data_IF_826100511763
#
_entry.id   IF_826100511763
#
_cell.length_a   1.000
_cell.length_b   1.000
_cell.length_c   1.000
_cell.angle_alpha   90.00
_cell.angle_beta   90.00
_cell.angle_gamma   90.00
#
_symmetry.space_group_name_H-M   'P 1'
#
loop_
_entity.id
_entity.type
_entity.pdbx_description
1 polymer ?
#
# COMPACT_ATOMS: atom_id res chain seq x y z
N UNK A 1 58.07 6.69 26.74
CA UNK A 1 57.80 7.74 25.55
C UNK A 1 56.60 6.95 24.53
N UNK A 2 55.47 6.95 25.36
CA UNK A 2 53.94 6.36 24.49
C UNK A 2 53.61 7.01 22.70
N UNK A 3 53.32 5.90 22.14
CA UNK A 3 53.03 6.14 20.80
C UNK A 3 52.40 7.87 20.82
N UNK A 4 52.89 8.76 20.23
CA UNK A 4 51.83 9.77 19.86
C UNK A 4 51.43 9.92 18.54
N UNK A 5 51.91 8.90 17.79
CA UNK A 5 51.75 8.57 16.24
C UNK A 5 50.10 7.71 15.90
N UNK A 6 50.15 7.30 17.18
CA UNK A 6 48.57 6.21 17.04
C UNK A 6 47.52 7.11 17.67
N UNK A 7 47.76 8.08 18.19
CA UNK A 7 46.65 8.79 18.63
C UNK A 7 46.03 9.83 17.43
N UNK A 8 47.09 10.58 16.72
CA UNK A 8 46.32 10.91 15.51
C UNK A 8 45.72 10.23 14.54
N UNK A 9 46.02 9.04 13.97
CA UNK A 9 45.43 8.33 13.07
C UNK A 9 44.11 7.50 13.57
N UNK A 10 44.09 7.03 15.09
CA UNK A 10 42.88 6.60 16.04
C UNK A 10 41.81 7.67 15.90
N UNK A 11 42.27 9.08 16.19
CA UNK A 11 41.31 10.55 16.29
C UNK A 11 40.93 10.62 14.69
N UNK A 12 41.32 10.84 13.39
CA UNK A 12 41.55 10.47 12.66
C UNK A 12 40.44 9.67 11.94
N UNK A 13 40.35 8.19 12.18
CA UNK A 13 39.49 7.77 11.88
C UNK A 13 38.18 7.78 12.38
N UNK A 14 38.56 8.03 13.87
CA UNK A 14 36.95 8.17 14.55
C UNK A 14 36.06 9.71 14.19
N UNK A 15 36.95 10.60 13.58
CA UNK A 15 36.50 11.56 12.90
C UNK A 15 36.13 11.19 11.37
N UNK A 16 36.43 10.40 11.24
CA UNK A 16 36.32 9.94 9.52
C UNK A 16 34.63 9.25 9.53
N UNK A 17 34.82 8.26 10.54
CA UNK A 17 32.93 7.51 11.06
C UNK A 17 32.13 7.98 11.86
N UNK A 18 32.54 9.25 12.36
CA UNK A 18 31.60 10.07 12.82
C UNK A 18 31.02 10.39 11.27
N UNK A 19 31.83 11.67 10.73
CA UNK A 19 31.08 12.12 9.31
C UNK A 19 30.52 11.11 8.51
N UNK A 20 31.10 10.10 8.51
CA UNK A 20 30.55 8.95 7.68
C UNK A 20 28.82 8.44 7.82
N UNK A 21 29.36 8.37 9.53
CA UNK A 21 27.84 7.48 10.16
C UNK A 21 26.58 9.21 10.05
N UNK A 22 27.26 10.19 10.55
CA UNK A 22 25.97 11.28 10.47
C UNK A 22 25.37 11.48 9.10
N UNK A 23 26.17 11.52 7.72
CA UNK A 23 25.92 11.46 6.47
C UNK A 23 25.08 10.73 6.23
N UNK A 24 25.49 9.39 6.67
CA UNK A 24 23.73 8.32 6.26
C UNK A 24 22.93 8.13 6.95
N UNK A 25 22.52 9.58 7.55
CA UNK A 25 21.10 9.92 8.51
C UNK A 25 20.44 10.49 7.87
N UNK A 26 20.95 11.27 6.69
CA UNK A 26 20.33 11.87 5.48
C UNK A 26 19.55 11.45 4.59
N UNK A 27 18.59 10.49 4.74
CA UNK A 27 17.25 10.62 4.34
C UNK A 27 16.20 9.95 4.74
N UNK A 28 15.87 10.36 6.05
CA UNK A 28 14.72 10.41 6.45
C UNK A 28 13.86 11.10 5.71
N UNK A 29 13.24 10.23 4.74
CA UNK A 29 11.60 10.45 4.26
C UNK A 29 11.05 12.22 4.42
N UNK A 30 11.85 13.02 3.66
CA UNK A 30 11.21 14.04 2.94
C UNK A 30 10.19 13.78 2.19
N UNK A 31 9.03 14.13 2.70
CA UNK A 31 7.64 13.99 2.02
C UNK A 31 8.12 14.58 0.90
N UNK A 32 8.30 14.23 -0.35
CA UNK A 32 8.69 14.82 -1.80
C UNK A 32 7.52 15.40 -2.16
N UNK A 33 6.91 16.53 -1.78
CA UNK A 33 6.18 17.33 -1.87
C UNK A 33 5.78 17.03 -3.46
N UNK A 34 5.39 16.52 -4.33
CA UNK A 34 5.14 16.24 -5.34
C UNK A 34 4.13 17.17 -6.44
N UNK A 35 3.85 18.34 -5.52
CA UNK A 35 2.98 19.34 -6.43
C UNK A 35 3.86 20.43 -6.95
N UNK A 36 3.52 20.57 -7.90
CA UNK A 36 3.67 21.70 -8.55
C UNK A 36 3.88 23.16 -8.37
N UNK A 37 5.10 23.47 -8.27
CA UNK A 37 5.01 24.60 -7.49
C UNK A 37 4.62 25.80 -8.14
N UNK A 38 3.01 26.95 -7.06
CA UNK A 38 2.03 27.60 -7.45
C UNK A 38 1.17 26.86 -7.57
N UNK A 39 0.61 25.81 -7.85
CA UNK A 39 -0.47 24.85 -7.68
C UNK A 39 -1.45 25.30 -6.04
N UNK A 40 -2.60 25.34 -6.21
CA UNK A 40 -3.32 25.20 -4.82
C UNK A 40 -3.47 24.17 -4.34
N UNK A 41 -3.43 23.99 -3.02
CA UNK A 41 -3.71 22.36 -2.97
C UNK A 41 -5.29 22.06 -3.32
N UNK A 42 -5.11 20.43 -3.39
CA UNK A 42 -6.37 19.88 -3.83
C UNK A 42 -7.63 20.17 -2.98
N UNK A 43 -9.03 19.99 -3.28
CA UNK A 43 -9.74 20.52 -2.76
C UNK A 43 -9.79 18.89 -1.54
N UNK A 44 -10.08 19.38 -0.17
CA UNK A 44 -10.73 18.17 0.80
C UNK A 44 -12.24 17.64 -0.05
N UNK A 45 -11.60 15.93 0.24
CA UNK A 45 -13.43 15.76 -0.44
C UNK A 45 -12.71 14.12 0.59
N UNK A 46 -13.69 13.88 0.89
CA UNK A 46 -14.22 12.21 1.27
C UNK A 46 -14.20 11.61 0.39
N UNK A 47 -13.90 9.98 0.13
CA UNK A 47 -13.75 9.13 -0.13
C UNK A 47 -15.51 8.17 0.11
N UNK A 48 -16.72 8.92 -0.74
CA UNK A 48 -17.51 7.93 0.11
C UNK A 48 -17.40 5.95 0.08
N UNK A 49 -17.91 5.24 0.50
CA UNK A 49 -17.87 3.62 0.68
C UNK A 49 -18.98 3.87 -0.80
N UNK A 50 -18.48 2.44 -1.79
CA UNK A 50 -19.67 1.55 -2.39
C UNK A 50 -20.78 0.90 -1.35
N UNK A 51 -21.43 1.50 -2.21
CA UNK A 51 -23.15 0.72 -0.99
C UNK A 51 -23.72 -0.11 -2.25
N UNK A 52 -24.09 -1.73 -1.85
CA UNK A 52 -24.23 -2.72 -2.75
C UNK A 52 -25.38 -3.19 -1.93
N UNK A 53 -26.19 -3.88 -2.52
CA UNK A 53 -27.43 -5.03 -2.04
C UNK A 53 -26.70 -6.13 -1.93
N UNK A 54 -26.76 -7.25 -0.74
CA UNK A 54 -25.87 -8.52 -0.91
C UNK A 54 -27.03 -9.64 -0.35
N UNK A 55 -28.13 -10.03 -1.54
CA UNK A 55 -28.79 -10.56 -0.49
C UNK A 55 -30.73 -10.27 0.15
N UNK A 56 -30.06 -8.63 -0.50
CA UNK A 56 -31.28 -7.91 0.32
C UNK A 56 -30.49 -6.91 1.47
N UNK A 57 -29.22 -7.51 1.98
CA UNK A 57 -28.69 -6.64 2.59
C UNK A 57 -27.71 -5.10 2.43
N UNK A 58 -27.79 -4.94 2.85
CA UNK A 58 -27.25 -3.38 2.73
C UNK A 58 -25.85 -3.55 3.19
N UNK A 59 -24.67 -3.01 2.06
CA UNK A 59 -22.99 -3.42 2.38
C UNK A 59 -22.81 -2.15 2.23
N UNK A 60 -21.68 -1.38 3.13
CA UNK A 60 -21.00 -0.24 2.32
C UNK A 60 -20.01 -0.71 2.19
N UNK A 61 -18.70 -0.42 1.56
CA UNK A 61 -17.93 -1.23 0.86
C UNK A 61 -16.75 0.27 0.86
N UNK A 62 -15.76 0.40 1.79
CA UNK A 62 -15.13 1.45 1.53
C UNK A 62 -13.48 0.94 1.06
N UNK A 63 -12.65 1.85 0.67
CA UNK A 63 -11.26 1.94 -0.12
C UNK A 63 -10.28 1.17 1.18
N UNK A 64 -10.81 1.13 2.19
CA UNK A 64 -10.25 0.55 3.24
C UNK A 64 -10.36 -1.11 3.63
N UNK A 65 -11.52 -1.55 3.41
CA UNK A 65 -11.87 -3.06 3.23
C UNK A 65 -11.05 -3.50 2.32
N UNK A 66 -11.38 -2.68 0.56
CA UNK A 66 -10.48 -3.25 -0.10
C UNK A 66 -9.15 -3.44 -0.26
N UNK A 67 -8.21 -2.57 0.15
CA UNK A 67 -6.78 -2.49 0.33
C UNK A 67 -6.41 -3.62 1.57
N UNK A 68 -7.07 -3.82 2.81
CA UNK A 68 -7.07 -4.53 3.74
C UNK A 68 -7.41 -6.19 2.70
N UNK A 69 -8.17 -6.84 2.22
CA UNK A 69 -8.72 -7.69 1.57
C UNK A 69 -7.54 -7.74 0.26
N UNK A 70 -6.74 -6.89 -0.71
CA UNK A 70 -5.66 -6.76 -1.36
C UNK A 70 -4.75 -7.27 -0.29
N UNK A 71 -4.43 -6.11 0.60
CA UNK A 71 -2.60 -6.87 1.71
C UNK A 71 -3.01 -8.82 1.93
N UNK A 72 -4.30 -9.21 2.69
CA UNK A 72 -4.37 -10.53 2.53
C UNK A 72 -4.07 -11.55 1.36
N UNK A 73 -4.58 -11.26 0.25
CA UNK A 73 -4.51 -11.71 -0.67
C UNK A 73 -3.04 -11.71 -1.27
N UNK A 74 -2.47 -10.65 -1.49
CA UNK A 74 -1.08 -10.76 -1.57
C UNK A 74 0.05 -11.08 -0.34
N UNK A 75 -0.19 -11.47 1.03
CA UNK A 75 0.48 -12.33 2.33
C UNK A 75 0.38 -13.48 1.69
N UNK A 76 -1.00 -13.85 1.22
CA UNK A 76 -1.54 -15.77 1.43
C UNK A 76 -0.54 -16.29 -0.06
N UNK A 77 -0.47 -15.10 -0.84
CA UNK A 77 0.42 -15.40 -2.24
C UNK A 77 1.96 -15.18 -2.13
N UNK A 78 2.34 -14.21 -1.33
CA UNK A 78 3.89 -14.37 -0.85
C UNK A 78 4.34 -15.59 -0.08
N UNK A 79 3.29 -15.72 0.72
CA UNK A 79 3.50 -16.87 1.43
C UNK A 79 3.45 -18.30 0.79
N UNK A 80 2.60 -18.70 0.02
CA UNK A 80 2.87 -19.51 -0.87
C UNK A 80 3.66 -19.43 -1.88
N UNK A 81 4.62 -18.66 -2.35
CA UNK A 81 5.76 -18.43 -2.94
C UNK A 81 6.75 -18.89 -1.90
N UNK A 82 7.02 -18.08 -0.82
CA UNK A 82 8.38 -19.04 0.20
C UNK A 82 8.85 -19.89 0.37
N UNK A 83 7.50 -21.17 0.47
CA UNK A 83 7.18 -22.06 0.88
C UNK A 83 7.76 -23.37 -0.12
N UNK A 84 7.41 -22.26 -1.44
CA UNK A 84 7.89 -23.37 -2.70
C UNK A 84 9.33 -23.08 -2.66
N UNK A 85 9.93 -22.14 -1.72
CA UNK A 85 11.34 -21.63 -1.71
C UNK A 85 12.15 -22.38 -0.67
N UNK A 86 11.53 -23.09 0.18
CA UNK A 86 12.12 -24.11 1.04
C UNK A 86 11.66 -23.42 2.27
N UNK A 87 11.29 -22.21 2.79
CA UNK A 87 11.53 -20.98 3.38
C UNK A 87 10.83 -22.34 4.98
N UNK A 88 11.24 -21.62 6.18
CA UNK A 88 10.27 -21.84 7.39
C UNK A 88 9.21 -21.26 7.41
N UNK A 89 8.10 -21.55 8.42
CA UNK A 89 7.23 -20.83 8.55
C UNK A 89 7.52 -20.01 9.51
N UNK A 90 8.56 -19.98 9.97
CA UNK A 90 8.76 -18.58 10.73
C UNK A 90 9.63 -17.93 10.15
N UNK A 91 10.54 -17.96 9.32
CA UNK A 91 11.26 -16.71 8.68
C UNK A 91 10.09 -16.25 7.50
N UNK A 92 8.81 -16.81 7.00
CA UNK A 92 7.86 -16.74 6.47
C UNK A 92 7.62 -15.51 7.35
N UNK A 93 6.84 -15.71 8.41
CA UNK A 93 6.63 -14.72 9.78
C UNK A 93 6.86 -13.34 9.69
N UNK A 94 8.15 -13.87 10.02
CA UNK A 94 9.09 -12.81 9.95
C UNK A 94 9.33 -11.62 8.32
N UNK A 95 8.94 -12.34 7.34
CA UNK A 95 8.80 -11.54 5.67
C UNK A 95 7.72 -11.28 6.06
N UNK A 96 7.02 -11.57 5.98
CA UNK A 96 5.50 -11.36 6.16
C UNK A 96 5.08 -9.93 6.77
N UNK A 97 5.14 -10.22 7.65
CA UNK A 97 5.41 -8.82 9.15
C UNK A 97 6.06 -7.93 8.72
N UNK A 98 7.56 -8.18 8.02
CA UNK A 98 8.48 -6.60 7.76
C UNK A 98 7.77 -6.31 6.52
N UNK A 99 7.02 -7.16 5.75
CA UNK A 99 6.92 -6.79 4.31
C UNK A 99 5.50 -5.59 4.32
N UNK A 100 4.66 -6.46 4.97
CA UNK A 100 3.11 -6.28 5.03
C UNK A 100 2.27 -5.13 5.95
N UNK A 101 3.35 -5.76 7.45
CA UNK A 101 2.87 -5.27 8.57
C UNK A 101 2.52 -3.96 8.84
N UNK A 102 1.26 -3.23 9.44
CA UNK A 102 1.01 -1.68 8.99
C UNK A 102 0.83 -1.71 7.79
N UNK A 103 0.83 -2.07 6.96
CA UNK A 103 0.49 -1.95 5.61
C UNK A 103 -1.23 -1.74 5.38
N UNK A 104 -1.97 -0.37 4.65
CA UNK A 104 -3.02 -0.34 4.22
C UNK A 104 -3.72 -1.12 3.27
N UNK A 105 -2.59 -2.18 2.21
CA UNK A 105 -3.07 -2.51 1.35
C UNK A 105 -3.61 -1.32 0.06
N UNK A 106 -3.77 -0.47 0.45
CA UNK A 106 -4.34 0.68 -0.83
C UNK A 106 -3.16 1.09 -1.24
N UNK A 107 -2.83 0.70 -2.81
CA UNK A 107 -1.98 0.67 -3.69
C UNK A 107 -2.81 1.72 -5.05
N UNK A 108 -2.11 2.45 -5.69
CA UNK A 108 -2.84 3.25 -6.91
C UNK A 108 -3.73 2.15 -7.76
N UNK A 109 -3.69 1.35 -8.14
CA UNK A 109 -4.27 0.15 -8.65
C UNK A 109 -5.59 -0.29 -8.09
N UNK A 110 -5.53 -0.51 -6.76
CA UNK A 110 -6.87 -0.36 -6.25
C UNK A 110 -7.25 0.95 -5.96
N UNK A 111 -7.34 2.06 -5.67
CA UNK A 111 -7.38 3.39 -5.93
C UNK A 111 -8.25 3.61 -7.20
N UNK A 112 -7.51 3.17 -7.93
CA UNK A 112 -7.82 3.87 -9.42
C UNK A 112 -9.15 3.12 -9.75
N UNK A 113 -9.35 1.60 -9.24
CA UNK A 113 -10.33 0.50 -9.84
C UNK A 113 -11.74 0.85 -9.22
N UNK A 114 -11.27 1.28 -8.04
CA UNK A 114 -12.49 1.56 -6.27
C UNK A 114 -13.17 2.72 -7.34
N UNK A 115 -12.18 4.24 -7.55
CA UNK A 115 -12.96 5.26 -8.00
C UNK A 115 -14.07 4.96 -9.40
N UNK A 116 -12.70 4.00 -10.28
CA UNK A 116 -14.21 3.39 -11.66
C UNK A 116 -14.67 3.28 -11.23
N UNK A 117 -15.11 1.84 -10.33
CA UNK A 117 -16.52 1.21 -10.02
C UNK A 117 -17.56 1.98 -9.28
N UNK A 118 -17.18 3.19 -8.51
CA UNK A 118 -17.94 4.15 -7.77
C UNK A 118 -18.55 4.89 -8.49
N UNK A 119 -17.79 5.48 -9.67
CA UNK A 119 -18.42 6.47 -10.23
C UNK A 119 -19.53 6.24 -11.41
N UNK A 120 -18.91 4.14 -12.15
CA UNK A 120 -19.72 3.91 -12.71
C UNK A 120 -20.74 3.07 -11.83
N UNK A 121 -21.02 2.90 -10.67
CA UNK A 121 -22.22 2.67 -10.14
C UNK A 121 -23.04 3.78 -9.82
N UNK A 122 -22.46 4.78 -9.74
CA UNK A 122 -23.51 5.84 -9.15
C UNK A 122 -23.84 6.29 -10.45
N UNK A 123 -23.10 6.25 -11.82
CA UNK A 123 -23.70 7.12 -13.21
C UNK A 123 -24.27 6.10 -13.38
N UNK A 124 -24.84 4.83 -13.08
CA UNK A 124 -25.44 3.64 -13.69
C UNK A 124 -27.13 3.85 -12.85
N UNK A 125 -26.88 3.38 -11.32
CA UNK A 125 -28.04 3.22 -10.74
C UNK A 125 -28.57 4.96 -9.84
N UNK A 126 -27.91 5.66 -10.27
CA UNK A 126 -27.86 7.10 -9.74
C UNK A 126 -27.94 7.06 -8.15
N UNK A 127 -29.42 7.14 -7.55
CA UNK A 127 -29.94 7.14 -5.73
C UNK A 127 -30.31 5.80 -5.54
N UNK A 128 -30.42 4.55 -6.52
CA UNK A 128 -30.62 3.21 -6.53
C UNK A 128 -29.53 2.50 -5.68
N UNK A 129 -29.69 1.48 -5.41
CA UNK A 129 -28.59 0.76 -4.36
C UNK A 129 -28.60 -0.69 -5.21
N UNK A 130 -27.43 -1.03 -6.16
CA UNK A 130 -27.99 -2.09 -6.88
C UNK A 130 -27.51 -3.22 -6.32
N UNK A 131 -27.99 -4.46 -6.60
CA UNK A 131 -28.12 -5.86 -5.67
C UNK A 131 -27.06 -6.18 -6.88
N UNK A 132 -25.67 -7.02 -5.80
CA UNK A 132 -24.35 -7.17 -6.23
C UNK A 132 -24.16 -8.49 -7.19
N UNK A 133 -24.87 -8.91 -7.64
CA UNK A 133 -25.57 -10.35 -8.76
C UNK A 133 -25.88 -9.44 -10.04
N UNK A 134 -26.73 -8.11 -9.92
CA UNK A 134 -26.61 -7.37 -11.39
C UNK A 134 -25.10 -6.61 -11.82
N UNK A 135 -24.12 -6.55 -10.80
CA UNK A 135 -22.72 -6.16 -11.13
C UNK A 135 -21.81 -6.99 -11.81
N UNK A 136 -21.52 -6.58 -13.34
CA UNK A 136 -20.53 -7.27 -13.51
C UNK A 136 -19.54 -6.31 -14.25
N UNK A 137 -18.51 -6.47 -13.70
CA UNK A 137 -17.20 -5.88 -14.26
C UNK A 137 -16.42 -6.51 -15.61
N UNK A 138 -16.25 -6.12 -16.54
CA UNK A 138 -15.24 -6.28 -17.89
C UNK A 138 -14.15 -5.58 -18.04
N UNK A 139 -12.65 -6.03 -17.22
CA UNK A 139 -11.81 -5.30 -17.33
C UNK A 139 -10.63 -5.82 -17.86
N UNK A 140 -9.84 -4.92 -18.75
CA UNK A 140 -8.67 -5.26 -19.45
C UNK A 140 -7.73 -5.04 -18.56
N UNK A 141 -7.70 -4.56 -17.22
CA UNK A 141 -6.37 -4.68 -16.44
C UNK A 141 -5.95 -5.36 -15.69
N UNK A 142 -4.73 -6.51 -15.67
CA UNK A 142 -4.03 -7.54 -15.59
C UNK A 142 -3.79 -7.14 -13.88
N UNK A 143 -3.76 -5.47 -13.67
CA UNK A 143 -2.99 -5.68 -12.50
C UNK A 143 -3.41 -6.02 -11.04
N UNK A 144 -2.92 -6.88 -9.95
CA UNK A 144 -3.43 -8.18 -8.74
C UNK A 144 -4.49 -6.96 -8.29
N UNK A 145 -3.75 -5.66 -7.43
CA UNK A 145 -4.86 -4.75 -7.16
C UNK A 145 -5.63 -4.27 -7.49
N UNK A 146 -6.26 -3.95 -8.84
CA UNK A 146 -7.24 -3.59 -10.05
C UNK A 146 -8.14 -4.61 -9.68
N UNK A 147 -7.80 -6.24 -10.14
CA UNK A 147 -8.83 -7.06 -10.21
C UNK A 147 -8.91 -7.52 -8.53
N UNK A 148 -8.13 -7.38 -7.38
CA UNK A 148 -8.70 -7.67 -6.52
C UNK A 148 -9.90 -6.25 -5.98
N UNK A 149 -9.31 -5.52 -6.47
CA UNK A 149 -10.81 -4.58 -5.38
C UNK A 149 -11.85 -4.80 -6.55
N UNK A 150 -11.97 -5.28 -7.60
CA UNK A 150 -13.23 -5.62 -8.55
C UNK A 150 -14.11 -6.64 -8.21
N UNK A 151 -13.13 -7.30 -7.75
CA UNK A 151 -13.79 -8.93 -7.06
C UNK A 151 -14.27 -8.96 -5.79
N UNK A 152 -13.73 -8.21 -4.96
CA UNK A 152 -14.11 -7.51 -3.33
C UNK A 152 -15.95 -6.74 -3.66
N UNK A 153 -15.88 -6.45 -4.32
CA UNK A 153 -17.43 -5.16 -5.03
C UNK A 153 -17.99 -6.58 -5.41
N UNK A 154 -17.77 -7.15 -6.30
CA UNK A 154 -18.62 -8.17 -7.42
C UNK A 154 -18.13 -9.36 -7.76
#
# INVERSE_FOLDING_TARGET
MKNIKNRKGMIGITALTLVLLASLMVPLAVPVAAHMPGAEPPPEFELEPIVISDGGVEIGISIEDVGSYHNECMKEFKTKMLKKKGKTDEEIAKIIEGEFGGATGTCPCTSFAFRAALLGISGLWSDEIPERSDIKIITRRPTPGATQCLQYIC
#
